data_IF_775321697582
#
_entry.id   IF_775321697582
#
_cell.length_a   1.000
_cell.length_b   1.000
_cell.length_c   1.000
_cell.angle_alpha   90.00
_cell.angle_beta   90.00
_cell.angle_gamma   90.00
#
_symmetry.space_group_name_H-M   'P 1'
#
loop_
_entity.id
_entity.type
_entity.pdbx_description
1 polymer ?
#
# COMPACT_ATOMS: atom_id res chain seq x y z
N UNK A 1 -1.77 -16.96 17.40
CA UNK A 1 -1.50 -16.40 15.93
C UNK A 1 -2.05 -14.80 15.76
N UNK A 2 -0.96 -14.03 15.18
CA UNK A 2 -1.31 -12.31 15.47
C UNK A 2 -2.65 -12.06 14.79
N UNK A 3 -3.20 -10.97 15.16
CA UNK A 3 -4.55 -10.76 14.65
C UNK A 3 -3.78 -9.26 13.83
N UNK A 4 -4.78 -9.14 12.59
CA UNK A 4 -4.46 -7.47 11.30
C UNK A 4 -5.45 -6.83 11.70
N UNK A 5 -5.42 -5.85 12.31
CA UNK A 5 -6.47 -5.05 12.52
C UNK A 5 -6.24 -3.82 11.29
N UNK A 6 -7.62 -3.30 10.63
CA UNK A 6 -7.60 -1.74 10.00
C UNK A 6 -8.44 -1.24 9.90
N UNK A 7 -8.71 0.01 11.13
CA UNK A 7 -9.42 1.00 11.17
C UNK A 7 -9.42 2.00 10.03
N UNK A 8 -10.30 2.24 9.40
CA UNK A 8 -10.67 3.24 8.29
C UNK A 8 -11.72 3.92 8.78
N UNK A 9 -11.54 5.22 8.36
CA UNK A 9 -12.17 6.94 8.20
C UNK A 9 -12.97 7.02 7.13
N UNK A 10 -14.04 7.40 6.56
CA UNK A 10 -14.39 6.97 5.24
C UNK A 10 -15.95 7.55 5.70
N UNK A 11 -16.28 8.95 4.74
CA UNK A 11 -17.59 8.79 4.70
C UNK A 11 -18.33 9.66 5.95
N UNK A 12 -17.51 9.40 7.28
CA UNK A 12 -18.70 9.83 8.87
C UNK A 12 -18.34 8.24 9.36
N UNK A 13 -17.85 7.28 8.64
CA UNK A 13 -17.92 6.03 9.22
C UNK A 13 -16.60 5.89 9.93
N UNK A 14 -16.19 5.15 11.33
CA UNK A 14 -14.49 4.32 11.11
C UNK A 14 -14.97 2.57 11.64
N UNK A 15 -14.93 2.17 10.32
CA UNK A 15 -15.05 0.78 10.00
C UNK A 15 -13.85 0.01 10.77
N UNK A 16 -13.67 -0.82 11.37
CA UNK A 16 -12.62 -1.75 12.24
C UNK A 16 -12.81 -3.33 11.50
N UNK A 17 -11.67 -3.65 10.78
CA UNK A 17 -11.82 -5.06 10.48
C UNK A 17 -10.71 -5.48 11.10
N UNK A 18 -10.96 -6.91 11.11
CA UNK A 18 -10.25 -7.78 11.89
C UNK A 18 -9.70 -8.63 11.10
N UNK A 19 -8.18 -9.53 11.00
CA UNK A 19 -8.10 -10.25 9.89
C UNK A 19 -7.19 -11.03 10.48
N UNK A 20 -6.90 -12.51 10.70
CA UNK A 20 -6.09 -13.85 10.78
C UNK A 20 -5.52 -14.16 9.58
N UNK A 21 -4.61 -14.65 9.68
CA UNK A 21 -3.71 -15.38 8.99
C UNK A 21 -4.39 -17.23 8.82
N UNK A 22 -4.68 -17.17 7.26
CA UNK A 22 -5.06 -18.65 6.98
C UNK A 22 -4.26 -19.54 7.27
N UNK A 23 -4.59 -20.93 8.06
CA UNK A 23 -3.76 -21.82 7.94
C UNK A 23 -3.47 -23.26 7.21
N UNK A 24 -4.68 -22.73 6.22
CA UNK A 24 -4.38 -23.59 5.02
C UNK A 24 -3.55 -23.13 3.74
N UNK A 25 -4.05 -22.26 3.81
CA UNK A 25 -3.61 -21.21 2.61
C UNK A 25 -2.96 -20.29 3.23
N UNK A 26 -1.38 -20.52 2.16
CA UNK A 26 -0.64 -19.32 2.63
C UNK A 26 -0.71 -17.73 2.02
N UNK A 27 -0.61 -16.80 2.05
CA UNK A 27 -0.62 -15.60 1.51
C UNK A 27 -1.97 -15.17 2.36
N UNK A 28 -3.29 -16.08 2.83
CA UNK A 28 -4.61 -15.53 2.70
C UNK A 28 -4.94 -15.18 4.03
N UNK A 29 -5.90 -14.17 4.41
CA UNK A 29 -6.00 -13.69 5.75
C UNK A 29 -7.49 -14.01 5.86
N UNK A 30 -8.40 -14.57 6.48
CA UNK A 30 -9.43 -14.57 6.43
C UNK A 30 -10.03 -13.34 7.68
N UNK A 31 -11.33 -12.86 7.43
CA UNK A 31 -12.05 -11.92 8.37
C UNK A 31 -12.67 -12.69 9.70
N UNK A 32 -12.07 -12.12 10.71
CA UNK A 32 -12.65 -13.04 12.01
C UNK A 32 -14.27 -11.67 12.06
N UNK A 33 -14.90 -11.98 12.14
CA UNK A 33 -16.55 -11.76 11.93
C UNK A 33 -17.07 -10.70 10.69
N UNK A 34 -18.03 -10.25 11.01
CA UNK A 34 -18.65 -8.96 10.12
C UNK A 34 -17.59 -7.44 10.73
N UNK A 35 -16.96 -6.91 9.34
CA UNK A 35 -16.65 -5.31 9.80
C UNK A 35 -17.09 -4.35 11.21
N UNK A 36 -16.86 -4.14 11.69
CA UNK A 36 -17.55 -3.36 13.39
C UNK A 36 -17.70 -1.83 12.36
N UNK A 37 -18.61 -1.78 12.63
CA UNK A 37 -19.19 0.26 11.46
C UNK A 37 -19.24 0.87 13.03
N UNK A 38 -18.96 2.08 13.47
CA UNK A 38 -18.95 2.91 14.62
C UNK A 38 -19.16 2.11 15.83
N UNK A 39 -18.78 1.49 16.16
CA UNK A 39 -18.65 0.28 17.50
C UNK A 39 -18.28 1.27 18.76
N UNK A 40 -17.67 1.92 18.62
CA UNK A 40 -17.05 3.11 19.20
C UNK A 40 -17.23 4.12 19.44
N UNK A 41 -18.36 4.56 18.76
CA UNK A 41 -19.33 5.53 18.86
C UNK A 41 -19.62 6.66 17.60
N UNK A 42 -20.77 7.04 17.65
CA UNK A 42 -21.51 7.38 16.27
C UNK A 42 -20.92 8.57 16.05
N UNK A 43 -21.21 8.90 14.29
CA UNK A 43 -20.23 9.51 13.49
C UNK A 43 -18.72 10.03 14.00
N UNK A 44 -17.92 9.01 14.18
CA UNK A 44 -16.42 9.09 14.82
C UNK A 44 -16.07 9.79 13.89
N UNK A 45 -15.69 9.62 12.90
CA UNK A 45 -14.79 10.48 12.05
C UNK A 45 -15.16 11.84 11.97
N UNK A 46 -16.79 12.33 11.83
CA UNK A 46 -16.77 13.31 12.71
C UNK A 46 -16.78 14.68 13.61
N UNK A 47 -16.72 13.48 14.46
CA UNK A 47 -16.56 13.54 16.04
C UNK A 47 -15.11 13.48 16.59
N UNK A 48 -14.15 13.27 15.47
CA UNK A 48 -12.64 13.26 16.19
C UNK A 48 -11.96 14.81 16.90
N UNK A 49 -11.92 15.37 16.01
CA UNK A 49 -11.75 16.64 16.58
C UNK A 49 -12.13 17.44 17.90
N UNK A 50 -13.68 17.17 17.72
CA UNK A 50 -14.28 17.68 18.82
C UNK A 50 -13.82 16.89 20.22
N UNK A 51 -13.66 15.47 19.87
CA UNK A 51 -13.71 14.16 21.02
C UNK A 51 -11.84 14.78 21.12
N UNK A 52 -11.11 14.90 20.65
CA UNK A 52 -9.66 15.67 21.30
C UNK A 52 -9.61 16.94 21.51
N UNK A 53 -10.54 17.96 21.37
CA UNK A 53 -10.38 19.14 22.01
C UNK A 53 -11.11 19.13 23.38
N UNK A 54 -11.70 18.05 23.47
CA UNK A 54 -12.73 17.30 24.81
C UNK A 54 -11.56 16.99 25.90
N UNK A 55 -10.96 15.78 25.15
CA UNK A 55 -10.59 15.06 25.69
C UNK A 55 -8.68 15.36 26.46
N UNK A 56 -8.08 16.14 25.43
CA UNK A 56 -6.47 16.52 25.38
C UNK A 56 -6.61 17.85 25.37
N UNK A 57 -7.26 18.65 26.21
CA UNK A 57 -7.62 19.93 26.40
C UNK A 57 -5.68 20.32 26.14
N UNK A 58 -4.41 19.79 26.96
CA UNK A 58 -3.59 20.43 26.79
C UNK A 58 -2.22 20.15 25.38
N UNK A 59 -2.66 19.26 24.37
CA UNK A 59 -2.33 18.76 23.35
C UNK A 59 -3.75 18.13 22.41
N UNK A 60 -4.53 19.48 22.03
CA UNK A 60 -5.51 18.91 20.97
C UNK A 60 -5.44 18.38 19.92
N UNK A 61 -4.48 18.38 18.92
CA UNK A 61 -3.64 17.99 17.51
C UNK A 61 -3.45 16.56 17.95
N UNK A 62 -2.43 16.81 19.21
CA UNK A 62 -1.88 15.50 19.09
C UNK A 62 -2.53 14.24 19.75
N UNK A 63 -3.89 14.79 20.09
CA UNK A 63 -4.92 13.77 20.68
C UNK A 63 -5.88 13.35 19.32
N UNK A 64 -5.70 14.18 17.93
CA UNK A 64 -6.69 14.42 16.88
C UNK A 64 -5.46 13.17 16.48
N UNK A 65 -3.99 13.47 16.36
CA UNK A 65 -3.15 12.40 15.60
C UNK A 65 -3.54 11.01 16.22
N UNK A 66 -3.88 10.88 17.49
CA UNK A 66 -3.87 9.78 18.25
C UNK A 66 -5.40 9.24 18.04
N UNK A 67 -6.19 9.70 18.02
CA UNK A 67 -7.37 8.95 17.36
C UNK A 67 -7.53 9.02 16.48
N UNK A 68 -6.87 9.33 15.30
CA UNK A 68 -6.98 9.29 14.10
C UNK A 68 -6.16 7.74 13.28
N UNK A 69 -4.67 8.09 14.17
CA UNK A 69 -3.65 7.01 13.60
C UNK A 69 -3.48 6.26 14.45
N UNK A 70 -3.69 6.05 15.76
CA UNK A 70 -3.58 5.17 16.88
C UNK A 70 -1.87 5.52 17.01
N UNK A 71 -1.41 6.97 16.75
CA UNK A 71 -0.14 7.59 17.25
C UNK A 71 -0.25 9.03 16.83
N UNK A 72 0.92 9.40 17.99
CA UNK A 72 1.00 10.78 17.01
C UNK A 72 2.27 10.62 16.28
N UNK A 73 2.09 11.37 14.72
CA UNK A 73 2.98 11.13 13.86
C UNK A 73 3.77 12.67 14.05
N UNK A 74 3.82 13.69 14.13
CA UNK A 74 4.54 14.87 14.05
C UNK A 74 5.31 15.00 15.75
N UNK A 75 5.98 13.98 16.17
CA UNK A 75 6.59 14.01 17.17
C UNK A 75 7.27 14.65 17.39
N UNK A 76 7.95 16.00 16.80
CA UNK A 76 9.27 16.56 16.69
C UNK A 76 8.54 17.55 17.03
N UNK A 77 7.13 18.27 16.55
CA UNK A 77 6.43 19.70 17.12
C UNK A 77 5.36 19.52 18.09
N UNK A 78 5.28 18.09 17.95
CA UNK A 78 3.69 17.58 19.31
C UNK A 78 4.29 16.64 20.50
N UNK A 79 3.52 17.13 21.42
CA UNK A 79 3.95 16.07 22.70
C UNK A 79 2.01 15.91 23.05
N UNK A 80 1.93 14.61 23.32
CA UNK A 80 0.59 14.22 23.91
C UNK A 80 0.64 14.04 25.37
N UNK A 81 -0.39 14.78 25.45
CA UNK A 81 -0.77 14.38 27.32
C UNK A 81 -2.18 14.18 27.14
N UNK A 82 -1.87 13.07 28.37
CA UNK A 82 -0.91 12.54 29.15
C UNK A 82 0.08 11.53 28.43
N UNK A 83 1.60 11.13 28.37
CA UNK A 83 1.98 11.07 27.18
C UNK A 83 1.66 9.15 26.97
N UNK A 84 0.74 9.01 27.98
CA UNK A 84 0.44 7.21 27.68
C UNK A 84 -0.75 6.83 27.24
N UNK A 85 -1.36 8.18 26.78
CA UNK A 85 -3.07 8.30 26.90
C UNK A 85 -3.17 7.13 25.69
N UNK A 86 -4.09 6.03 26.20
CA UNK A 86 -4.69 4.89 25.32
C UNK A 86 -5.31 5.37 24.25
N UNK A 87 -5.41 4.40 23.04
CA UNK A 87 -6.77 4.26 21.64
C UNK A 87 -7.16 3.37 22.19
N UNK A 88 -8.33 3.10 23.37
CA UNK A 88 -9.27 1.95 23.49
C UNK A 88 -10.74 1.90 22.04
N UNK A 89 -10.06 1.03 21.01
CA UNK A 89 -11.59 -0.09 20.13
C UNK A 89 -11.61 -1.14 20.13
N UNK A 90 -12.99 -1.10 19.61
CA UNK A 90 -13.24 -2.88 20.17
C UNK A 90 -12.84 -3.18 18.61
N UNK A 91 -12.57 -4.28 18.62
CA UNK A 91 -12.07 -5.18 17.49
C UNK A 91 -12.74 -6.88 17.35
N UNK A 92 -13.13 -7.39 16.60
CA UNK A 92 -13.36 -8.99 16.61
C UNK A 92 -11.60 -10.06 16.98
N UNK A 93 -11.76 -10.59 17.33
CA UNK A 93 -11.06 -11.79 17.63
C UNK A 93 -11.65 -13.26 18.04
N UNK A 94 -11.09 -14.50 17.60
CA UNK A 94 -11.77 -15.66 17.24
C UNK A 94 -13.01 -15.94 18.61
N UNK A 95 -12.60 -15.63 19.79
CA UNK A 95 -13.67 -15.60 20.64
C UNK A 95 -14.73 -14.90 20.56
N UNK A 96 -14.95 -13.74 20.01
CA UNK A 96 -15.95 -12.52 19.60
C UNK A 96 -15.65 -11.32 19.89
N UNK A 97 -16.20 -10.10 20.60
CA UNK A 97 -15.70 -9.12 20.48
C UNK A 97 -14.80 -8.32 21.82
N UNK A 98 -13.96 -7.88 21.45
CA UNK A 98 -12.67 -7.55 22.57
C UNK A 98 -12.63 -5.77 22.19
N UNK A 99 -12.11 -5.21 23.47
CA UNK A 99 -11.70 -3.57 23.52
C UNK A 99 -9.98 -4.00 23.56
N UNK A 100 -9.19 -3.10 22.50
CA UNK A 100 -7.34 -3.00 22.68
C UNK A 100 -7.25 -1.53 22.63
N UNK A 101 -6.01 -1.29 23.42
CA UNK A 101 -5.27 -0.08 23.16
C UNK A 101 -4.36 -0.09 22.12
N UNK A 102 -5.02 0.63 21.01
CA UNK A 102 -4.01 0.65 19.85
C UNK A 102 -3.10 1.51 19.83
N UNK A 103 -3.32 1.98 20.84
CA UNK A 103 -1.96 3.17 21.01
C UNK A 103 -0.79 2.98 22.00
N UNK A 104 -0.69 1.29 21.71
CA UNK A 104 0.00 0.34 22.52
C UNK A 104 1.44 0.41 21.81
N UNK A 105 2.62 0.47 22.54
CA UNK A 105 3.84 0.92 21.81
C UNK A 105 4.10 -0.70 21.29
N UNK A 106 3.81 -2.07 21.21
CA UNK A 106 4.18 -3.43 21.22
C UNK A 106 2.97 -3.36 20.44
N UNK A 107 2.23 -2.64 19.60
CA UNK A 107 1.58 -3.09 18.40
C UNK A 107 2.30 -2.19 16.96
N UNK A 108 2.82 -2.70 16.06
CA UNK A 108 3.38 -2.26 14.65
C UNK A 108 2.20 -1.94 13.75
N UNK A 109 2.34 -0.35 13.39
CA UNK A 109 1.68 0.26 13.10
C UNK A 109 2.02 0.32 11.40
N UNK A 110 1.09 0.69 10.44
CA UNK A 110 1.08 0.44 9.17
C UNK A 110 -0.34 1.58 8.38
N UNK A 111 0.84 2.23 7.56
CA UNK A 111 -0.57 3.26 6.74
C UNK A 111 -0.63 2.22 5.74
N UNK A 112 -1.57 2.90 4.73
CA UNK A 112 -1.73 2.63 3.07
C UNK A 112 -0.69 2.56 2.58
N UNK A 113 0.54 3.41 2.83
CA UNK A 113 1.76 3.39 2.12
C UNK A 113 2.67 2.41 2.10
N UNK A 114 2.17 1.78 3.27
CA UNK A 114 3.13 0.04 3.89
C UNK A 114 2.54 -0.82 2.66
N UNK A 115 1.72 -1.23 1.73
CA UNK A 115 1.42 -1.92 1.38
C UNK A 115 1.07 -3.08 2.13
N UNK A 116 0.01 -3.37 3.09
CA UNK A 116 -0.36 -4.38 3.98
C UNK A 116 -0.54 -5.85 3.13
N UNK A 117 0.43 -6.55 3.57
CA UNK A 117 0.06 -7.95 2.92
C UNK A 117 -1.01 -8.53 3.24
N UNK A 118 -1.94 -8.38 4.51
CA UNK A 118 -2.49 -9.00 4.81
C UNK A 118 -4.30 -8.14 3.96
N UNK A 119 -3.87 -7.22 3.51
CA UNK A 119 -4.90 -6.26 2.32
C UNK A 119 -4.84 -6.82 1.33
N UNK A 120 -3.93 -8.11 0.66
CA UNK A 120 -4.02 -8.71 -0.54
C UNK A 120 -2.09 -8.29 -1.14
N UNK A 121 -1.81 -7.07 -0.86
CA UNK A 121 -0.62 -6.88 -1.33
C UNK A 121 0.67 -7.90 -1.72
N UNK A 122 1.35 -8.42 -2.06
CA UNK A 122 2.18 -9.11 -2.53
C UNK A 122 3.64 -9.04 -3.15
N UNK A 123 4.53 -9.03 -2.95
CA UNK A 123 6.15 -8.81 -3.13
C UNK A 123 6.10 -10.04 -4.09
N UNK A 124 6.98 -9.41 -5.72
CA UNK A 124 7.47 -10.81 -6.60
C UNK A 124 8.57 -10.30 -6.53
N UNK A 125 9.51 -10.65 -6.42
CA UNK A 125 10.74 -10.91 -6.09
C UNK A 125 12.02 -12.16 -6.54
N UNK A 126 10.87 -13.60 -7.09
CA UNK A 126 11.27 -14.57 -7.29
C UNK A 126 12.17 -14.42 -8.41
N UNK A 127 11.91 -13.95 -9.73
CA UNK A 127 12.30 -13.82 -10.81
C UNK A 127 13.67 -13.11 -10.82
N UNK A 128 14.88 -13.85 -10.20
CA UNK A 128 16.59 -12.90 -10.40
C UNK A 128 16.96 -12.86 -11.38
N UNK A 129 16.88 -13.47 -12.26
CA UNK A 129 17.21 -13.57 -13.82
C UNK A 129 17.13 -11.48 -14.34
N UNK A 130 18.17 -11.15 -15.40
CA UNK A 130 17.93 -10.11 -15.90
C UNK A 130 17.24 -10.18 -17.71
N UNK A 131 16.82 -10.97 -17.89
CA UNK A 131 16.47 -11.51 -19.50
C UNK A 131 14.78 -11.20 -19.75
N UNK A 132 14.38 -10.65 -19.20
CA UNK A 132 12.98 -9.58 -18.98
C UNK A 132 11.53 -10.47 -19.40
N UNK A 133 11.70 -11.61 -19.30
CA UNK A 133 10.58 -12.86 -19.76
C UNK A 133 9.55 -13.42 -18.59
N UNK A 134 9.78 -12.60 -17.69
CA UNK A 134 8.80 -12.83 -16.50
C UNK A 134 8.65 -14.32 -16.20
N UNK A 135 9.53 -14.58 -15.77
CA UNK A 135 9.64 -16.56 -15.30
C UNK A 135 9.18 -16.37 -14.16
N UNK A 136 8.44 -15.77 -13.30
CA UNK A 136 8.38 -15.76 -11.77
C UNK A 136 7.40 -16.73 -11.46
N UNK A 137 7.88 -17.08 -10.91
CA UNK A 137 6.69 -18.60 -10.18
C UNK A 137 5.72 -17.94 -9.59
N UNK A 138 5.63 -17.42 -8.37
CA UNK A 138 4.31 -16.45 -8.56
C UNK A 138 3.51 -15.76 -9.02
N UNK A 139 3.87 -15.48 -10.32
CA UNK A 139 2.64 -15.34 -11.22
C UNK A 139 2.14 -16.22 -11.64
N UNK A 140 3.15 -17.34 -12.54
CA UNK A 140 2.75 -18.46 -13.32
C UNK A 140 1.67 -19.07 -12.21
N UNK A 141 1.48 -19.53 -10.84
CA UNK A 141 0.70 -19.97 -9.99
C UNK A 141 -0.47 -19.57 -9.88
N UNK A 142 -0.33 -17.92 -10.91
CA UNK A 142 -1.59 -17.06 -10.24
C UNK A 142 -2.30 -17.61 -11.62
N UNK A 143 -1.56 -17.59 -12.77
CA UNK A 143 -2.64 -17.64 -14.18
C UNK A 143 -2.99 -19.44 -13.73
N UNK A 144 -2.09 -20.61 -12.99
CA UNK A 144 -2.99 -22.08 -12.87
C UNK A 144 -4.00 -22.32 -12.11
N UNK A 145 -4.17 -21.56 -11.25
CA UNK A 145 -4.84 -21.47 -10.33
C UNK A 145 -6.48 -20.16 -10.97
N UNK A 146 -6.29 -19.49 -12.11
CA UNK A 146 -7.31 -18.76 -12.31
C UNK A 146 -7.18 -17.37 -11.78
N UNK A 147 -6.79 -16.69 -10.75
CA UNK A 147 -6.59 -15.66 -9.91
C UNK A 147 -5.68 -14.29 -10.28
N UNK A 148 -5.07 -14.76 -11.35
CA UNK A 148 -4.20 -13.38 -11.59
C UNK A 148 -5.22 -12.09 -12.02
N UNK A 149 -6.28 -12.26 -12.31
CA UNK A 149 -7.07 -11.15 -12.82
C UNK A 149 -7.60 -10.44 -11.47
N UNK A 150 -7.34 -10.83 -10.24
CA UNK A 150 -8.04 -11.00 -9.18
C UNK A 150 -7.34 -9.94 -8.23
N UNK A 151 -5.92 -10.47 -8.81
CA UNK A 151 -4.52 -10.32 -8.01
C UNK A 151 -3.30 -9.34 -8.59
N UNK A 152 -3.63 -9.13 -9.96
CA UNK A 152 -2.47 -8.61 -10.20
C UNK A 152 -2.71 -7.00 -10.10
N UNK A 153 -3.66 -6.39 -9.92
CA UNK A 153 -3.92 -5.08 -9.32
C UNK A 153 -2.95 -4.80 -7.94
N UNK A 154 -2.66 -5.76 -7.48
CA UNK A 154 -1.68 -5.39 -6.01
C UNK A 154 -0.59 -6.52 -5.77
N UNK A 155 0.06 -6.74 -7.27
CA UNK A 155 1.17 -7.29 -7.19
C UNK A 155 2.56 -6.15 -7.24
N UNK A 156 3.39 -5.88 -6.38
CA UNK A 156 4.66 -5.33 -6.33
C UNK A 156 5.97 -6.23 -7.12
N UNK A 157 6.21 -6.07 -8.33
CA UNK A 157 7.03 -6.87 -9.26
C UNK A 157 8.17 -6.13 -9.07
N UNK A 158 9.25 -6.59 -8.48
CA UNK A 158 10.76 -6.44 -8.91
C UNK A 158 11.37 -6.66 -10.00
N UNK A 159 11.35 -5.90 -11.52
CA UNK A 159 11.61 -6.63 -12.59
C UNK A 159 12.85 -5.55 -12.99
N UNK A 160 14.01 -5.97 -14.25
CA UNK A 160 14.42 -5.07 -14.78
C UNK A 160 14.24 -3.81 -15.45
N UNK A 161 14.74 -3.00 -15.44
CA UNK A 161 14.16 -1.43 -15.77
C UNK A 161 14.47 -1.69 -17.65
N UNK A 162 13.13 -0.97 -17.83
CA UNK A 162 12.78 -1.27 -19.26
C UNK A 162 13.74 -0.47 -20.60
N UNK A 163 14.08 0.53 -20.07
CA UNK A 163 14.45 1.77 -20.35
C UNK A 163 15.73 2.34 -20.48
N UNK A 164 16.40 1.49 -19.88
CA UNK A 164 17.73 1.51 -19.33
C UNK A 164 18.63 0.66 -21.05
N UNK A 165 19.10 1.93 -21.40
CA UNK A 165 19.98 1.38 -22.99
C UNK A 165 20.95 0.45 -22.53
N UNK A 166 21.60 0.33 -21.63
CA UNK A 166 22.86 -0.72 -21.58
C UNK A 166 22.51 -2.12 -21.39
N UNK A 167 21.10 -2.12 -20.69
CA UNK A 167 21.18 -3.54 -20.65
C UNK A 167 20.12 -4.73 -21.86
N UNK A 168 19.94 -3.72 -22.96
CA UNK A 168 18.72 -4.42 -23.87
C UNK A 168 19.54 -5.85 -24.30
N UNK A 169 20.40 -5.40 -24.52
CA UNK A 169 21.31 -7.54 -24.84
C UNK A 169 21.44 -8.00 -23.55
N UNK A 170 21.39 -7.97 -22.29
CA UNK A 170 21.15 -8.73 -21.57
C UNK A 170 19.40 -9.41 -21.48
N UNK A 171 18.32 -8.59 -21.36
CA UNK A 171 17.10 -8.54 -21.44
C UNK A 171 17.06 -9.32 -22.55
N UNK A 172 17.31 -8.97 -23.63
CA UNK A 172 16.53 -9.67 -25.16
C UNK A 172 17.22 -10.28 -25.96
N UNK A 173 18.89 -10.71 -25.80
CA UNK A 173 19.81 -11.57 -26.63
C UNK A 173 18.65 -13.00 -26.83
N UNK A 174 18.12 -13.58 -25.93
CA UNK A 174 17.36 -14.72 -26.05
C UNK A 174 16.66 -14.93 -27.04
N UNK A 175 15.95 -13.83 -27.16
CA UNK A 175 15.68 -13.77 -29.01
C UNK A 175 15.83 -14.62 -29.87
N UNK A 176 17.65 -14.68 -29.94
CA UNK A 176 18.01 -15.04 -30.91
C UNK A 176 18.39 -16.71 -31.25
N UNK A 177 17.63 -17.67 -29.88
CA UNK A 177 17.71 -18.59 -29.50
C UNK A 177 16.86 -19.59 -29.62
N UNK A 178 15.19 -18.64 -29.97
CA UNK A 178 14.16 -19.61 -30.34
C UNK A 178 13.55 -20.45 -28.74
N UNK A 179 12.49 -20.64 -28.58
CA UNK A 179 12.19 -21.52 -28.12
C UNK A 179 10.85 -22.65 -28.85
N UNK A 180 9.91 -22.99 -27.74
CA UNK A 180 8.81 -23.56 -27.94
C UNK A 180 7.92 -22.59 -28.82
N UNK A 181 7.64 -21.23 -28.23
CA UNK A 181 7.09 -20.33 -28.67
C UNK A 181 7.13 -19.79 -29.43
N UNK A 182 8.44 -19.29 -29.90
CA UNK A 182 8.99 -18.72 -31.08
C UNK A 182 9.80 -19.23 -31.83
N UNK A 183 10.21 -19.28 -33.45
CA UNK A 183 11.51 -19.03 -33.90
C UNK A 183 12.57 -18.51 -33.45
N UNK A 184 13.74 -18.57 -33.50
CA UNK A 184 15.04 -17.68 -33.58
C UNK A 184 14.89 -16.98 -34.49
N UNK A 185 15.20 -15.43 -34.01
CA UNK A 185 15.41 -14.40 -34.25
C UNK A 185 16.60 -13.88 -34.72
N UNK A 186 16.43 -13.91 -36.77
CA UNK A 186 18.10 -13.72 -37.29
C UNK A 186 18.87 -12.41 -36.67
N UNK A 187 19.87 -12.15 -37.20
CA UNK A 187 20.75 -11.11 -36.35
C UNK A 187 19.75 -9.89 -37.13
N UNK A 188 20.21 -9.77 -38.24
CA UNK A 188 19.77 -8.55 -38.95
C UNK A 188 18.03 -8.26 -38.42
N UNK A 189 17.00 -8.92 -37.96
CA UNK A 189 15.72 -8.47 -37.40
C UNK A 189 16.17 -8.15 -35.78
N UNK A 190 17.27 -8.89 -34.98
CA UNK A 190 17.36 -8.40 -33.61
C UNK A 190 18.28 -7.24 -33.85
N UNK A 191 18.97 -6.70 -35.15
CA UNK A 191 19.79 -5.38 -34.86
C UNK A 191 18.45 -4.11 -34.77
N UNK A 192 17.37 -4.58 -35.63
CA UNK A 192 16.37 -3.14 -35.92
C UNK A 192 15.57 -2.90 -34.26
N UNK A 193 14.98 -4.71 -34.06
CA UNK A 193 14.49 -4.50 -32.66
C UNK A 193 15.27 -3.90 -31.52
N UNK A 194 16.73 -3.90 -31.66
CA UNK A 194 17.52 -3.20 -30.84
C UNK A 194 17.14 -1.75 -31.42
N UNK A 195 17.58 -1.47 -32.46
CA UNK A 195 17.45 0.14 -32.40
C UNK A 195 15.99 0.56 -32.20
N UNK A 196 14.90 -0.54 -32.26
CA UNK A 196 13.54 0.20 -32.28
C UNK A 196 13.75 0.37 -30.13
N UNK A 197 14.20 -0.65 -29.61
CA UNK A 197 14.50 -0.76 -28.42
C UNK A 197 15.17 0.84 -27.94
N UNK A 198 15.90 0.67 -28.51
CA UNK A 198 16.92 1.83 -27.58
C UNK A 198 16.47 3.39 -28.25
N UNK A 199 15.91 3.71 -29.09
CA UNK A 199 15.51 4.46 -29.04
C UNK A 199 14.05 5.47 -28.48
N UNK A 200 13.08 4.03 -27.57
CA UNK A 200 12.17 4.76 -26.62
C UNK A 200 12.91 4.48 -25.21
N UNK A 201 14.30 4.12 -25.22
CA UNK A 201 14.69 4.50 -24.20
C UNK A 201 15.01 6.06 -23.87
N UNK A 202 15.34 6.60 -22.31
CA UNK A 202 15.47 7.39 -21.71
C UNK A 202 16.54 8.08 -20.82
N UNK A 203 17.31 8.81 -20.36
CA UNK A 203 18.41 9.16 -19.16
C UNK A 203 17.56 8.51 -18.11
N UNK A 204 17.59 8.20 -17.04
CA UNK A 204 16.96 7.75 -15.53
C UNK A 204 17.49 8.50 -15.04
N UNK A 205 18.34 9.15 -15.16
CA UNK A 205 19.40 10.17 -13.91
C UNK A 205 19.76 9.09 -12.94
N UNK A 206 18.93 9.40 -11.70
CA UNK A 206 19.17 8.96 -10.46
C UNK A 206 18.16 7.29 -10.34
N UNK A 207 16.94 7.13 -11.11
CA UNK A 207 16.29 6.18 -11.35
C UNK A 207 17.80 5.08 -11.45
N UNK A 208 17.70 4.11 -10.55
CA UNK A 208 18.65 3.30 -11.09
C UNK A 208 18.81 2.07 -12.04
N UNK A 209 19.67 2.01 -12.81
CA UNK A 209 20.32 1.18 -14.13
C UNK A 209 19.87 -0.43 -13.73
N UNK A 210 19.32 -0.83 -13.06
CA UNK A 210 19.33 -2.37 -12.82
C UNK A 210 18.08 -3.04 -13.02
N UNK A 211 17.06 -2.63 -11.38
CA UNK A 211 15.68 -3.26 -11.62
C UNK A 211 14.96 -2.06 -10.52
N UNK A 212 13.89 -2.25 -10.92
CA UNK A 212 12.80 -1.55 -10.14
C UNK A 212 11.72 -1.91 -9.90
N UNK A 213 10.83 -1.56 -8.99
CA UNK A 213 9.60 -1.97 -8.37
C UNK A 213 7.85 -1.52 -9.36
N UNK A 214 7.81 -2.47 -10.09
CA UNK A 214 7.02 -2.03 -10.65
C UNK A 214 5.23 -2.43 -9.96
N UNK A 215 4.46 -1.54 -10.50
CA UNK A 215 2.95 -1.60 -9.79
C UNK A 215 1.76 -1.47 -11.23
N UNK A 216 0.93 -2.33 -10.74
CA UNK A 216 0.08 -1.92 -12.05
C UNK A 216 -0.64 -0.71 -11.79
N UNK A 217 -0.55 0.64 -13.01
CA UNK A 217 -0.66 2.12 -13.04
C UNK A 217 -1.83 2.01 -11.97
N UNK A 218 -3.23 1.56 -12.63
CA UNK A 218 -4.39 1.87 -12.53
C UNK A 218 -4.55 1.48 -11.22
N UNK A 219 -4.14 0.95 -10.37
CA UNK A 219 -4.57 0.62 -8.90
C UNK A 219 -3.95 0.96 -7.96
N UNK A 220 -2.51 1.50 -8.44
CA UNK A 220 -1.58 2.14 -7.69
C UNK A 220 -2.34 3.78 -7.49
N UNK A 221 -2.37 4.54 -8.48
CA UNK A 221 -3.17 5.23 -8.74
C UNK A 221 -4.65 5.59 -8.13
N UNK A 222 -5.61 4.50 -7.81
CA UNK A 222 -6.98 4.05 -7.10
C UNK A 222 -6.34 4.09 -5.72
N UNK A 223 -5.63 3.23 -5.19
CA UNK A 223 -5.08 2.79 -3.90
C UNK A 223 -4.36 4.12 -3.20
N UNK A 224 -3.52 5.36 -3.91
CA UNK A 224 -3.00 6.83 -3.44
C UNK A 224 -4.24 7.41 -3.66
N UNK A 225 -5.14 7.51 -4.71
CA UNK A 225 -6.03 8.31 -4.37
C UNK A 225 -6.67 8.42 -3.32
N UNK A 226 -6.83 7.53 -2.54
CA UNK A 226 -7.12 7.64 -0.64
C UNK A 226 -6.96 8.40 0.06
N UNK A 227 -4.96 8.30 -0.25
CA UNK A 227 -4.93 9.55 0.63
C UNK A 227 -4.59 11.05 0.37
N UNK A 228 -5.68 11.52 -0.72
CA UNK A 228 -6.08 12.66 -1.33
C UNK A 228 -4.93 13.35 -1.45
N UNK A 229 -4.36 13.06 -2.62
CA UNK A 229 -3.51 13.70 -3.63
C UNK A 229 -3.87 15.64 -3.98
N UNK A 230 -3.81 16.06 -2.81
CA UNK A 230 -3.86 17.71 -2.86
C UNK A 230 -2.80 18.05 -3.26
N UNK A 231 -2.75 18.89 -3.91
CA UNK A 231 -1.71 19.84 -3.76
C UNK A 231 -1.09 21.29 -2.39
N UNK A 232 -0.20 21.60 -2.52
CA UNK A 232 -0.03 22.59 -1.02
C UNK A 232 -1.14 23.17 -1.20
N UNK A 233 -1.49 23.91 -2.19
CA UNK A 233 -2.16 25.25 -2.56
C UNK A 233 -3.62 24.56 -2.05
N UNK A 234 -4.01 23.61 -2.05
CA UNK A 234 -5.78 23.39 -2.08
C UNK A 234 -5.51 22.52 -1.05
N UNK A 235 -4.11 22.08 0.40
CA UNK A 235 -4.80 22.15 1.03
C UNK A 235 -4.74 23.35 2.09
N UNK A 236 -3.60 24.15 1.97
CA UNK A 236 -3.77 25.27 1.92
C UNK A 236 -5.23 26.35 2.08
N UNK A 237 -6.22 26.21 1.37
CA UNK A 237 -6.94 26.91 1.27
C UNK A 237 -8.16 25.67 2.02
N UNK A 238 -8.03 24.74 1.97
CA UNK A 238 -9.15 23.73 2.99
C UNK A 238 -8.75 24.13 4.03
N UNK A 239 -7.21 23.90 4.66
CA UNK A 239 -7.10 24.33 6.19
C UNK A 239 -6.99 26.01 6.65
N UNK A 240 -7.82 26.35 6.10
CA UNK A 240 -7.29 28.19 6.37
C UNK A 240 -9.47 28.57 6.22
N UNK A 241 -10.12 27.69 4.99
CA UNK A 241 -11.35 28.04 4.95
C UNK A 241 -12.11 27.68 6.49
N UNK A 242 -12.07 26.81 7.02
CA UNK A 242 -12.06 26.52 8.36
C UNK A 242 -11.85 27.42 9.12
N UNK A 243 -11.11 28.40 9.28
CA UNK A 243 -10.30 29.64 10.27
C UNK A 243 -10.58 31.01 9.81
N UNK A 244 -11.57 31.05 8.92
CA UNK A 244 -11.77 32.24 8.09
C UNK A 244 -13.60 33.05 9.18
N UNK A 245 -13.30 33.64 10.22
CA UNK A 245 -14.52 33.89 10.64
C UNK A 245 -15.41 34.49 9.79
N UNK A 246 -16.42 33.03 9.95
CA UNK A 246 -17.73 34.03 8.81
C UNK A 246 -17.98 35.63 9.36
N UNK A 247 -18.08 36.94 8.27
CA UNK A 247 -18.45 38.10 8.85
C UNK A 247 -19.89 37.92 8.65
#
# INVERSE_FOLDING_TARGET
MPLYASMTLAQGKCTMVTRQKNTQTDGKYDLLGEPLVNADGDDYEYNLYKTAMRNYKESPSAGFELLRFGRVINTDHETLVPADAPLWMTVNYPGGKGVINLADSSIKKFSDADFPHWTGWQMVDDDSDSNSQCNSAIIKKLHEVGDFDNQCGKLICHFPFEWEKSTIDIRFSWLKTGNEEHEPMTEADYAKFKSHAEALCFDSGALSSDRLWHFEPKSFIRHFRKCSWLDSEVIEKVMTANASKKK
#
